data_IF_505253228294
#
_entry.id   IF_505253228294
#
_cell.length_a   1.000
_cell.length_b   1.000
_cell.length_c   1.000
_cell.angle_alpha   90.00
_cell.angle_beta   90.00
_cell.angle_gamma   90.00
#
_symmetry.space_group_name_H-M   'P 1'
#
loop_
_entity.id
_entity.type
_entity.pdbx_description
1 polymer ?
#
# COMPACT_ATOMS: atom_id res chain seq x y z
N UNK A 1 -10.43 -8.78 -22.97
CA UNK A 1 -11.69 -8.35 -22.55
C UNK A 1 -12.31 -9.39 -21.68
N UNK A 2 -12.67 -9.12 -20.25
CA UNK A 2 -13.35 -9.55 -19.51
C UNK A 2 -14.81 -10.60 -19.73
N UNK A 3 -15.17 -11.75 -19.83
CA UNK A 3 -16.13 -12.13 -20.29
C UNK A 3 -17.35 -11.30 -19.68
N UNK A 4 -18.37 -10.93 -19.88
CA UNK A 4 -19.96 -10.14 -19.42
C UNK A 4 -20.12 -10.82 -18.02
N UNK A 5 -20.45 -12.08 -17.50
CA UNK A 5 -20.74 -12.56 -16.57
C UNK A 5 -19.72 -12.15 -15.54
N UNK A 6 -18.12 -12.22 -15.72
CA UNK A 6 -17.48 -11.35 -14.74
C UNK A 6 -18.01 -9.99 -14.38
N UNK A 7 -17.98 -9.54 -14.94
CA UNK A 7 -18.45 -7.96 -15.14
C UNK A 7 -19.69 -7.74 -14.31
N UNK A 8 -20.85 -8.42 -14.25
CA UNK A 8 -21.85 -8.54 -13.78
C UNK A 8 -21.38 -9.14 -12.26
N UNK A 9 -20.75 -10.35 -12.02
CA UNK A 9 -20.39 -10.63 -10.59
C UNK A 9 -19.47 -9.44 -9.96
N UNK A 10 -18.60 -8.69 -10.57
CA UNK A 10 -18.03 -7.55 -10.34
C UNK A 10 -19.13 -6.57 -9.65
N UNK A 11 -20.37 -6.11 -10.65
CA UNK A 11 -21.28 -5.32 -9.91
C UNK A 11 -21.76 -5.74 -9.22
N UNK A 12 -22.51 -7.21 -9.00
CA UNK A 12 -23.07 -7.18 -7.96
C UNK A 12 -22.49 -7.25 -6.58
N UNK A 13 -20.78 -7.66 -6.46
CA UNK A 13 -20.23 -8.24 -5.48
C UNK A 13 -19.95 -6.06 -5.03
N UNK A 14 -20.20 -5.35 -5.72
CA UNK A 14 -19.91 -4.00 -4.64
C UNK A 14 -21.03 -3.49 -4.96
N UNK A 15 -22.29 -3.60 -5.59
CA UNK A 15 -23.37 -2.83 -5.36
C UNK A 15 -24.36 -3.25 -3.98
N UNK A 16 -24.44 -5.09 -4.32
CA UNK A 16 -25.56 -5.93 -3.43
C UNK A 16 -24.39 -6.30 -2.13
N UNK A 17 -23.22 -6.45 -2.06
CA UNK A 17 -22.90 -6.93 -1.04
C UNK A 17 -21.67 -5.71 -0.25
N UNK A 18 -20.44 -5.36 -1.25
CA UNK A 18 -19.42 -4.63 -0.40
C UNK A 18 -19.85 -3.00 0.50
N UNK A 19 -20.38 -2.35 -0.48
CA UNK A 19 -21.38 -1.53 0.02
C UNK A 19 -22.13 -1.28 0.77
N UNK A 20 -22.83 -1.70 0.51
CA UNK A 20 -24.08 -1.77 1.74
C UNK A 20 -23.41 -2.83 3.22
N UNK A 21 -22.44 -3.40 3.50
CA UNK A 21 -21.71 -4.42 4.37
C UNK A 21 -20.82 -2.90 4.93
N UNK A 22 -20.35 -2.33 3.76
CA UNK A 22 -19.26 -0.97 4.92
C UNK A 22 -20.13 0.01 4.95
N UNK A 23 -20.79 0.50 4.64
CA UNK A 23 -21.67 1.55 4.88
C UNK A 23 -22.22 1.33 6.20
N UNK A 24 -22.74 0.31 6.82
CA UNK A 24 -23.14 -0.77 8.26
C UNK A 24 -21.83 -0.53 8.98
N UNK A 25 -21.06 -1.07 8.30
CA UNK A 25 -20.21 -1.52 9.18
C UNK A 25 -19.56 0.11 10.10
N UNK A 26 -18.94 1.14 9.28
CA UNK A 26 -18.49 2.52 9.04
C UNK A 26 -19.07 3.04 10.29
N UNK A 27 -20.92 3.06 9.86
CA UNK A 27 -21.65 3.45 10.91
C UNK A 27 -21.83 3.36 12.27
N UNK A 28 -21.42 1.77 12.67
CA UNK A 28 -21.23 0.65 13.47
C UNK A 28 -20.19 1.52 14.43
N UNK A 29 -18.47 1.29 13.74
CA UNK A 29 -17.68 2.19 13.88
C UNK A 29 -17.35 3.38 14.74
N UNK A 30 -18.01 3.96 14.15
CA UNK A 30 -18.01 6.02 14.00
C UNK A 30 -18.96 5.90 15.73
N UNK A 31 -20.24 4.87 15.77
CA UNK A 31 -20.86 5.38 16.62
C UNK A 31 -20.29 4.76 18.43
N UNK A 32 -18.92 3.70 17.90
CA UNK A 32 -18.41 3.21 18.75
C UNK A 32 -16.66 4.68 19.01
N UNK A 33 -17.00 5.01 18.48
CA UNK A 33 -15.70 6.49 18.87
C UNK A 33 -14.77 5.77 17.53
N UNK A 34 -14.69 4.99 16.77
CA UNK A 34 -13.93 4.54 15.34
C UNK A 34 -14.30 5.38 14.58
N UNK A 35 -12.92 6.51 13.86
CA UNK A 35 -13.67 7.78 13.22
C UNK A 35 -12.63 7.40 11.91
N UNK A 36 -11.84 6.36 11.86
CA UNK A 36 -10.62 6.23 10.31
C UNK A 36 -10.52 4.06 10.59
N UNK A 37 -10.92 3.69 9.30
CA UNK A 37 -10.40 2.53 8.69
C UNK A 37 -9.83 2.18 7.95
N UNK A 38 -8.67 2.11 8.09
CA UNK A 38 -7.42 2.21 7.08
C UNK A 38 -7.68 0.25 6.04
N UNK A 39 -7.99 0.53 5.07
CA UNK A 39 -7.76 -0.58 4.39
C UNK A 39 -6.73 -0.63 3.49
N UNK A 40 -6.08 -2.08 3.55
CA UNK A 40 -5.11 -2.23 2.93
C UNK A 40 -5.27 -2.42 1.40
N UNK A 41 -4.52 -2.04 0.38
CA UNK A 41 -4.53 -1.91 -1.44
C UNK A 41 -4.20 -3.44 -1.79
N UNK A 42 -4.70 -4.53 -1.29
CA UNK A 42 -3.97 -6.00 -1.33
C UNK A 42 -5.19 -6.58 -2.70
N UNK A 43 -3.81 -7.04 -3.52
CA UNK A 43 -4.39 -7.52 -4.77
C UNK A 43 -5.30 -8.96 -4.66
N UNK A 44 -5.73 -9.17 -5.01
CA UNK A 44 -7.56 -10.29 -4.96
C UNK A 44 -8.55 -9.75 -3.89
N UNK A 45 -8.65 -8.25 -3.53
CA UNK A 45 -9.44 -7.86 -2.76
C UNK A 45 -10.30 -6.92 -3.62
N UNK A 46 -11.46 -6.45 -3.26
CA UNK A 46 -12.23 -5.66 -4.47
C UNK A 46 -11.68 -4.11 -4.01
N UNK A 47 -10.92 -3.94 -3.24
CA UNK A 47 -9.95 -2.49 -2.86
C UNK A 47 -8.92 -2.87 -3.04
N UNK A 48 -8.46 -2.64 -4.20
CA UNK A 48 -7.12 -2.90 -4.69
C UNK A 48 -6.30 -1.74 -4.83
N UNK A 49 -6.42 -0.40 -5.42
CA UNK A 49 -6.11 0.23 -6.54
C UNK A 49 -6.56 1.48 -6.00
N UNK A 50 -5.79 3.03 -6.00
CA UNK A 50 -6.67 4.21 -5.94
C UNK A 50 -8.11 4.44 -6.17
N UNK A 51 -8.56 4.14 -7.14
CA UNK A 51 -10.02 4.11 -8.06
C UNK A 51 -10.44 3.01 -7.20
N UNK A 52 -10.33 1.96 -7.26
CA UNK A 52 -11.41 1.18 -5.69
C UNK A 52 -11.60 1.67 -4.42
N UNK A 53 -10.26 2.01 -4.30
CA UNK A 53 -10.60 2.64 -2.52
C UNK A 53 -11.57 4.17 -2.75
N UNK A 54 -11.29 4.97 -3.98
CA UNK A 54 -12.63 6.20 -3.95
C UNK A 54 -13.37 5.91 -4.35
N UNK A 55 -13.91 4.84 -5.20
CA UNK A 55 -15.27 4.44 -5.38
C UNK A 55 -15.91 3.96 -3.82
N UNK A 56 -15.35 3.30 -2.91
CA UNK A 56 -15.82 2.81 -1.76
C UNK A 56 -16.07 3.99 -1.01
N UNK A 57 -14.84 4.60 -0.96
CA UNK A 57 -14.72 6.08 0.25
C UNK A 57 -15.71 6.60 -0.28
N UNK A 58 -16.06 6.79 -1.63
CA UNK A 58 -17.05 7.80 -2.05
C UNK A 58 -18.09 6.89 -1.68
N UNK A 59 -19.14 6.13 -1.54
CA UNK A 59 -20.32 5.44 -1.18
C UNK A 59 -20.20 5.45 0.32
N UNK A 60 -19.50 5.20 1.04
CA UNK A 60 -19.44 4.73 2.56
C UNK A 60 -19.29 6.14 3.26
N UNK A 61 -18.24 6.99 2.93
CA UNK A 61 -17.92 8.68 3.96
C UNK A 61 -15.79 8.21 4.02
N UNK A 62 -16.09 9.45 4.83
CA UNK A 62 -14.40 9.62 4.91
C UNK A 62 -13.83 8.62 6.03
N UNK A 63 -14.95 7.94 6.67
CA UNK A 63 -14.05 6.70 7.83
C UNK A 63 -13.42 5.76 7.09
N UNK A 64 -13.42 5.83 5.74
CA UNK A 64 -12.59 4.73 4.76
C UNK A 64 -11.64 5.20 4.38
N UNK A 65 -10.46 4.83 4.82
CA UNK A 65 -9.10 5.35 4.24
C UNK A 65 -8.15 4.09 3.93
N UNK A 66 -6.79 4.32 3.27
CA UNK A 66 -5.74 3.40 2.92
C UNK A 66 -4.72 3.50 4.33
N UNK A 67 -4.32 2.07 4.48
CA UNK A 67 -3.30 1.43 4.91
C UNK A 67 -2.53 1.41 4.02
N UNK A 68 -1.69 2.40 3.93
CA UNK A 68 -0.56 2.78 2.64
C UNK A 68 0.37 1.40 2.54
N UNK A 69 0.90 0.89 1.89
CA UNK A 69 1.45 -0.58 1.44
C UNK A 69 2.17 -0.32 -0.08
N UNK A 70 3.52 0.61 -0.21
CA UNK A 70 3.68 0.48 -1.01
C UNK A 70 4.55 -0.74 -1.65
N UNK A 71 4.39 -1.87 -1.30
CA UNK A 71 4.82 -2.91 -1.94
C UNK A 71 3.87 -3.75 -2.65
N UNK A 72 2.52 -3.66 -2.58
CA UNK A 72 1.38 -4.11 -3.06
C UNK A 72 0.99 -3.47 -4.44
N UNK A 73 1.57 -1.95 -4.04
CA UNK A 73 1.50 -0.92 -5.43
C UNK A 73 2.74 -1.52 -6.39
N UNK A 74 3.39 -1.61 -6.02
CA UNK A 74 4.85 -1.64 -6.97
C UNK A 74 4.70 -2.84 -7.80
N UNK A 75 4.49 -3.96 -7.45
CA UNK A 75 4.23 -5.14 -8.49
C UNK A 75 3.67 -4.90 -9.32
N UNK A 76 2.31 -4.42 -9.20
CA UNK A 76 1.38 -4.18 -9.84
C UNK A 76 1.74 -3.33 -10.96
N UNK A 77 2.70 -2.65 -11.22
CA UNK A 77 3.15 -1.41 -11.98
C UNK A 77 2.63 0.23 -11.41
N UNK A 78 2.34 -0.10 -10.55
CA UNK A 78 1.96 1.55 -9.99
C UNK A 78 3.08 2.24 -9.38
N UNK A 79 3.17 3.64 -9.48
CA UNK A 79 4.26 4.29 -8.66
C UNK A 79 3.49 4.98 -7.28
N UNK A 80 4.09 4.55 -6.30
CA UNK A 80 3.78 4.67 -4.75
C UNK A 80 3.73 6.31 -4.55
N UNK A 81 4.96 6.67 -5.19
CA UNK A 81 4.68 8.41 -4.40
C UNK A 81 3.52 9.16 -5.63
N UNK A 82 3.31 8.79 -6.54
CA UNK A 82 2.34 8.72 -7.48
C UNK A 82 0.51 8.88 -7.10
N UNK A 83 0.59 7.29 -6.05
CA UNK A 83 -0.36 7.14 -5.04
C UNK A 83 -0.65 7.92 -3.99
N UNK A 84 0.18 8.20 -3.01
CA UNK A 84 0.63 8.98 -1.90
C UNK A 84 -0.61 10.66 -2.76
N UNK A 85 0.71 11.09 -3.82
CA UNK A 85 -0.25 12.44 -4.32
C UNK A 85 -1.53 12.22 -4.52
N UNK A 86 -2.14 11.33 -4.99
CA UNK A 86 -3.93 11.18 -4.84
C UNK A 86 -4.72 10.75 -3.90
N UNK A 87 -4.13 10.30 -3.44
CA UNK A 87 -4.78 9.82 -1.81
C UNK A 87 -4.59 10.50 -1.23
N UNK A 88 -3.58 11.11 -0.64
CA UNK A 88 -3.54 12.14 0.17
C UNK A 88 -4.25 11.92 2.03
N UNK A 89 -4.79 13.01 1.83
CA UNK A 89 -6.02 12.68 3.38
C UNK A 89 -6.69 11.25 3.46
N UNK A 90 -7.03 11.01 2.73
CA UNK A 90 -7.20 9.57 2.55
C UNK A 90 -6.37 8.45 3.20
N UNK A 91 -5.42 8.69 3.49
CA UNK A 91 -3.76 7.86 4.17
C UNK A 91 -3.77 8.02 5.60
N UNK A 92 -4.46 6.78 5.94
CA UNK A 92 -4.47 6.90 7.12
C UNK A 92 -3.39 6.08 8.60
N UNK A 93 -2.84 5.48 7.80
CA UNK A 93 -1.87 3.97 8.15
C UNK A 93 -0.73 4.16 6.72
N UNK A 94 0.69 3.73 7.04
CA UNK A 94 1.66 3.86 6.39
C UNK A 94 2.29 2.10 6.82
N UNK A 95 2.43 1.17 6.11
CA UNK A 95 3.48 -0.30 5.77
C UNK A 95 4.43 0.47 5.14
N UNK A 96 5.68 -0.17 5.74
CA UNK A 96 6.66 0.20 5.34
C UNK A 96 7.11 -1.29 4.95
N UNK A 97 7.22 -1.44 3.72
CA UNK A 97 7.07 -3.01 3.33
C UNK A 97 7.88 -2.95 1.80
N UNK A 98 9.22 -3.88 1.39
CA UNK A 98 9.51 -3.43 0.38
C UNK A 98 8.98 -4.82 -0.55
N UNK A 99 9.58 -4.71 -1.85
CA UNK A 99 9.28 -5.83 -2.86
C UNK A 99 10.24 -5.73 -3.84
N UNK A 100 10.77 -6.71 -4.49
CA UNK A 100 11.84 -6.90 -5.41
C UNK A 100 10.93 -7.41 -6.39
N UNK A 101 10.40 -6.83 -7.82
CA UNK A 101 10.39 -7.01 -8.99
C UNK A 101 11.52 -7.80 -9.53
N UNK A 102 11.27 -9.16 -10.31
CA UNK A 102 12.21 -9.78 -11.19
C UNK A 102 11.74 -9.51 -12.71
N UNK A 103 12.72 -8.67 -13.19
CA UNK A 103 12.35 -8.47 -14.50
C UNK A 103 12.41 -9.27 -15.62
N UNK A 104 13.40 -10.50 -15.25
CA UNK A 104 13.12 -11.23 -16.39
C UNK A 104 12.10 -12.34 -16.44
N UNK A 105 11.72 -12.93 -14.86
CA UNK A 105 10.46 -13.49 -14.88
C UNK A 105 9.54 -12.46 -15.05
N UNK A 106 9.37 -11.75 -14.74
CA UNK A 106 8.08 -10.68 -15.07
C UNK A 106 7.90 -10.42 -16.37
N UNK A 107 8.86 -10.07 -17.17
CA UNK A 107 8.92 -10.34 -18.80
C UNK A 107 8.85 -11.33 -19.81
N UNK A 108 8.49 -12.69 -19.23
CA UNK A 108 8.21 -14.08 -19.70
C UNK A 108 6.56 -13.93 -19.40
N UNK A 109 6.39 -14.22 -17.77
CA UNK A 109 5.25 -14.68 -17.17
C UNK A 109 4.22 -13.44 -16.55
N UNK A 110 4.80 -12.02 -16.58
CA UNK A 110 3.89 -10.99 -16.01
C UNK A 110 4.15 -10.65 -14.55
N UNK A 111 3.09 -10.12 -13.97
CA UNK A 111 3.13 -9.70 -12.56
C UNK A 111 2.25 -10.87 -11.91
N UNK A 112 0.91 -11.34 -12.72
CA UNK A 112 0.24 -12.55 -11.67
C UNK A 112 1.04 -13.49 -11.13
N UNK A 113 1.00 -13.48 -10.29
CA UNK A 113 2.35 -14.79 -10.06
C UNK A 113 1.61 -15.65 -8.81
N UNK A 114 1.51 -16.96 -8.94
CA UNK A 114 0.39 -18.33 -7.80
C UNK A 114 1.18 -18.97 -7.45
N UNK A 115 2.58 -18.76 -7.98
CA UNK A 115 3.72 -19.72 -6.63
C UNK A 115 3.62 -19.75 -5.41
N UNK A 116 4.03 -20.52 -4.80
CA UNK A 116 4.17 -20.38 -3.63
C UNK A 116 5.75 -19.67 -3.03
N UNK A 117 5.44 -18.54 -2.24
CA UNK A 117 6.46 -18.11 -1.99
C UNK A 117 8.05 -18.49 -1.52
N UNK A 118 7.96 -19.71 -1.11
CA UNK A 118 9.85 -20.47 -1.53
C UNK A 118 9.59 -20.92 -2.60
N UNK A 119 9.38 -20.63 -3.41
CA UNK A 119 10.13 -20.72 -4.92
C UNK A 119 10.43 -19.09 -5.46
N UNK A 120 11.32 -18.52 -4.85
CA UNK A 120 11.49 -17.33 -4.82
C UNK A 120 12.26 -17.04 -6.35
N UNK A 121 13.34 -17.75 -6.96
CA UNK A 121 13.93 -18.01 -8.03
C UNK A 121 13.04 -17.63 -9.14
N UNK A 122 12.06 -18.19 -9.38
CA UNK A 122 11.14 -18.51 -10.51
C UNK A 122 9.91 -17.44 -10.40
N UNK A 123 9.79 -16.95 -9.35
CA UNK A 123 8.61 -15.82 -9.00
C UNK A 123 8.45 -14.64 -9.96
N UNK A 124 8.00 -13.84 -10.09
CA UNK A 124 7.53 -12.34 -10.98
C UNK A 124 8.32 -11.19 -10.12
N UNK A 125 7.76 -11.46 -8.62
CA UNK A 125 8.11 -10.83 -7.37
C UNK A 125 8.48 -11.26 -6.08
N UNK A 126 9.08 -10.71 -5.33
CA UNK A 126 9.45 -11.69 -3.86
C UNK A 126 9.38 -10.11 -2.76
N UNK A 127 8.68 -10.38 -1.63
CA UNK A 127 8.55 -9.40 -0.74
C UNK A 127 9.95 -9.35 -0.17
N UNK A 128 10.50 -8.57 0.21
CA UNK A 128 12.00 -7.78 0.79
C UNK A 128 11.91 -7.18 1.68
N UNK A 129 13.10 -7.49 2.74
CA UNK A 129 13.53 -5.90 4.23
C UNK A 129 13.47 -4.75 2.76
N UNK A 130 13.00 -3.96 3.57
CA UNK A 130 13.32 -2.22 3.20
C UNK A 130 14.91 -2.19 2.53
N UNK A 131 15.13 -1.45 2.07
CA UNK A 131 15.90 -1.32 0.96
C UNK A 131 17.09 -2.56 -0.06
N UNK A 132 16.31 -3.58 0.39
CA UNK A 132 16.66 -4.49 -0.62
C UNK A 132 15.91 -4.90 -1.74
N UNK A 133 14.97 -3.90 -2.03
CA UNK A 133 14.23 -4.29 -2.66
C UNK A 133 13.94 -3.45 -3.78
N UNK A 134 14.43 -1.96 -3.18
CA UNK A 134 14.40 -0.62 -3.42
C UNK A 134 15.44 0.40 -2.88
N UNK A 135 16.08 1.30 -3.65
CA UNK A 135 17.14 1.28 -2.48
C UNK A 135 16.76 2.86 -1.96
N UNK A 136 17.96 3.27 -0.81
CA UNK A 136 17.75 4.51 0.04
C UNK A 136 16.80 5.35 -0.65
N UNK A 137 16.75 5.98 -2.35
CA UNK A 137 16.27 6.69 -2.37
C UNK A 137 15.18 6.84 -3.28
N UNK A 138 14.70 5.87 -3.55
CA UNK A 138 13.25 5.18 -3.56
C UNK A 138 12.56 5.47 -1.89
N UNK A 139 12.61 4.74 -0.86
CA UNK A 139 12.68 5.21 0.47
C UNK A 139 12.14 6.98 0.93
N UNK A 140 13.16 7.55 0.48
CA UNK A 140 13.26 8.85 0.87
C UNK A 140 11.99 9.52 0.16
N UNK A 141 11.76 9.20 -1.22
CA UNK A 141 11.36 10.12 -1.88
C UNK A 141 9.38 9.66 -1.68
N UNK A 142 9.23 8.32 -1.04
CA UNK A 142 8.20 8.18 -0.42
C UNK A 142 7.72 9.05 0.62
N UNK A 143 9.26 8.76 1.49
CA UNK A 143 8.50 9.48 3.24
C UNK A 143 8.58 11.31 3.12
N UNK A 144 9.77 11.87 1.74
CA UNK A 144 9.07 13.46 1.31
C UNK A 144 7.99 13.33 0.69
N UNK A 145 7.43 12.44 0.34
CA UNK A 145 6.06 12.93 -0.55
C UNK A 145 4.86 13.31 0.58
N UNK A 146 5.42 11.87 1.33
CA UNK A 146 4.13 11.69 2.50
C UNK A 146 4.32 13.07 3.98
N UNK A 147 5.25 13.88 3.59
CA UNK A 147 5.53 15.23 4.41
C UNK A 147 4.74 15.72 3.59
N UNK A 148 5.44 15.85 2.08
CA UNK A 148 4.12 17.09 1.68
C UNK A 148 3.03 17.24 1.74
N UNK A 149 2.30 16.23 1.63
CA UNK A 149 0.87 15.84 2.23
C UNK A 149 0.53 16.07 3.35
N UNK A 150 1.14 16.40 4.04
CA UNK A 150 0.57 16.18 5.68
C UNK A 150 0.71 15.36 6.32
N UNK A 151 1.22 14.15 6.21
CA UNK A 151 0.73 13.02 6.65
C UNK A 151 1.61 12.94 8.10
N UNK A 152 1.33 12.74 9.20
CA UNK A 152 1.24 12.89 10.53
C UNK A 152 1.09 11.41 11.22
N UNK A 153 1.03 10.49 10.87
CA UNK A 153 0.77 9.13 11.18
C UNK A 153 1.99 7.73 11.24
N UNK A 154 1.64 7.03 12.10
CA UNK A 154 2.48 6.26 11.74
C UNK A 154 3.06 5.33 11.25
N UNK A 155 4.26 5.06 10.51
CA UNK A 155 4.53 4.29 9.80
C UNK A 155 5.10 2.84 10.44
N UNK A 156 4.39 1.73 10.09
CA UNK A 156 5.34 0.41 10.45
C UNK A 156 5.57 -0.35 9.67
N UNK A 157 6.75 -0.93 10.13
CA UNK A 157 7.49 -1.78 9.39
C UNK A 157 6.94 -3.37 9.18
N UNK A 158 6.94 -3.73 8.11
CA UNK A 158 5.94 -5.11 7.70
C UNK A 158 7.18 -6.02 7.19
N UNK A 159 7.32 -7.02 7.93
CA UNK A 159 8.73 -7.90 7.12
C UNK A 159 8.16 -9.17 6.75
N UNK A 160 8.26 -9.40 5.78
CA UNK A 160 8.27 -10.44 5.00
C UNK A 160 9.07 -10.62 3.79
N UNK A 161 10.45 -11.17 4.40
CA UNK A 161 11.56 -11.24 3.57
C UNK A 161 12.35 -13.20 4.09
N UNK A 162 11.73 -13.87 2.79
CA UNK A 162 12.16 -15.48 3.14
C UNK A 162 13.87 -16.00 2.97
N UNK A 163 14.40 -14.53 1.80
CA UNK A 163 16.06 -14.54 1.81
C UNK A 163 17.04 -14.05 3.32
N UNK A 164 16.48 -13.83 4.59
CA UNK A 164 16.93 -12.72 5.79
C UNK A 164 16.27 -13.36 6.94
N UNK A 165 16.95 -13.65 7.91
CA UNK A 165 16.21 -13.86 9.29
C UNK A 165 15.52 -12.36 9.62
N UNK A 166 14.57 -12.83 10.28
CA UNK A 166 13.41 -11.60 10.76
C UNK A 166 14.07 -10.64 12.04
N UNK A 167 15.35 -11.10 13.06
CA UNK A 167 15.55 -10.13 13.52
C UNK A 167 17.04 -9.34 12.60
N UNK A 168 17.71 -9.77 12.12
CA UNK A 168 19.05 -9.09 11.08
C UNK A 168 17.59 -7.97 10.29
N UNK A 169 16.54 -9.04 9.78
CA UNK A 169 15.98 -8.14 8.32
C UNK A 169 15.14 -6.45 9.20
N UNK A 170 14.44 -6.88 10.28
CA UNK A 170 14.09 -5.77 10.83
C UNK A 170 15.46 -4.67 11.70
N UNK A 171 16.12 -5.31 12.02
CA UNK A 171 17.66 -4.49 12.31
C UNK A 171 17.37 -3.72 11.13
N UNK A 172 18.22 -4.04 10.11
CA UNK A 172 18.38 -3.55 8.58
C UNK A 172 17.01 -2.31 7.90
N UNK A 173 15.97 -3.29 8.14
CA UNK A 173 15.16 -1.91 8.15
C UNK A 173 14.65 -0.73 8.25
N UNK A 174 14.55 -1.27 9.91
CA UNK A 174 14.96 0.27 11.12
C UNK A 174 15.98 0.98 10.82
N UNK A 175 17.09 0.69 10.09
CA UNK A 175 18.12 1.25 9.69
C UNK A 175 18.09 2.49 8.45
N UNK A 176 17.60 1.51 7.69
CA UNK A 176 16.74 2.73 6.66
C UNK A 176 15.71 3.18 6.76
N UNK A 177 14.64 2.94 7.14
CA UNK A 177 13.56 3.94 8.03
C UNK A 177 14.18 5.31 8.68
N UNK A 178 15.29 4.70 9.58
CA UNK A 178 15.54 6.03 10.07
C UNK A 178 16.20 7.30 9.73
N UNK A 179 17.02 6.46 8.55
CA UNK A 179 18.03 7.20 7.38
C UNK A 179 16.86 8.34 6.27
N UNK A 180 16.10 7.27 5.64
CA UNK A 180 14.89 8.13 4.83
C UNK A 180 13.91 8.85 5.17
N UNK A 181 13.53 8.94 6.75
CA UNK A 181 12.51 9.68 7.79
C UNK A 181 12.88 11.38 7.35
N UNK A 182 12.43 11.92 7.35
CA UNK A 182 12.48 13.44 8.07
C UNK A 182 11.73 13.80 9.34
N UNK A 183 12.54 13.73 10.32
CA UNK A 183 11.97 13.86 11.71
C UNK A 183 11.54 15.29 12.31
N UNK A 184 12.77 16.40 11.71
CA UNK A 184 12.55 17.48 12.09
C UNK A 184 11.31 18.11 11.88
N UNK A 185 10.94 19.53 12.38
CA UNK A 185 9.95 20.39 11.62
C UNK A 185 10.34 21.16 10.64
N UNK A 186 8.98 21.44 10.25
CA UNK A 186 9.70 22.21 8.86
C UNK A 186 10.56 23.55 9.15
N UNK A 187 11.30 24.02 8.85
CA UNK A 187 12.05 25.37 8.69
C UNK A 187 11.17 26.65 7.88
N UNK A 188 11.22 27.96 8.58
CA UNK A 188 10.96 28.94 7.29
C UNK A 188 12.04 29.06 6.04
N UNK A 189 11.00 29.37 4.95
CA UNK A 189 12.01 29.43 3.78
C UNK A 189 12.60 30.74 4.04
N UNK A 190 13.83 30.86 4.59
CA UNK A 190 14.68 32.47 4.68
C UNK A 190 15.29 33.05 2.89
N UNK A 191 15.14 31.90 1.79
CA UNK A 191 15.53 32.02 0.89
C UNK A 191 14.15 32.70 -0.73
N UNK A 192 13.00 32.60 0.40
CA UNK A 192 12.05 32.59 -0.49
C UNK A 192 11.10 33.90 -0.05
#
# INVERSE_FOLDING_TARGET
PWPDDYLKILDYQWNEVLIPYWKEFAAFAKENGVTKIALELHPGFMVYNSETLKRLRGEVGREIGVNFDPSHLLWQGMDPVSVIRELKDAIYHVHAKDVKVDSINTAVNGVLDTKHYSNEINRSWIFRTIGYGNDTAYWKNIFSTLRIIGYDGAVSIEHEDSLINRFEGLEKAVRIVKESLIMEDKTEMWWA
#
